data_IF_386696735769
#
_entry.id   IF_386696735769
#
_cell.length_a   1.000
_cell.length_b   1.000
_cell.length_c   1.000
_cell.angle_alpha   90.00
_cell.angle_beta   90.00
_cell.angle_gamma   90.00
#
_symmetry.space_group_name_H-M   'P 1'
#
loop_
_entity.id
_entity.type
_entity.pdbx_description
1 polymer ?
#
# COMPACT_ATOMS: atom_id res chain seq x y z
N UNK A 1 2.60 14.71 13.13
CA UNK A 1 1.08 14.11 13.75
C UNK A 1 1.53 12.94 14.73
N UNK A 2 0.88 12.80 15.80
CA UNK A 2 1.81 12.29 17.31
C UNK A 2 1.14 10.87 16.98
N UNK A 3 1.75 10.05 17.81
CA UNK A 3 1.53 8.80 18.03
C UNK A 3 -0.46 8.99 18.52
N UNK A 4 -0.72 9.44 19.26
CA UNK A 4 -1.93 9.33 19.76
C UNK A 4 -3.51 10.36 18.63
N UNK A 5 -2.51 11.05 17.94
CA UNK A 5 -3.40 11.29 16.60
C UNK A 5 -3.73 10.34 15.53
N UNK A 6 -2.85 9.80 15.32
CA UNK A 6 -2.77 8.66 14.71
C UNK A 6 -4.05 7.44 15.56
N UNK A 7 -3.97 7.43 16.43
CA UNK A 7 -5.08 7.04 17.48
C UNK A 7 -6.29 6.72 17.31
N UNK A 8 -6.56 8.32 17.11
CA UNK A 8 -7.94 8.85 17.21
C UNK A 8 -8.35 8.81 15.74
N UNK A 9 -7.79 8.88 14.73
CA UNK A 9 -7.67 8.68 13.31
C UNK A 9 -8.68 7.21 13.68
N UNK A 10 -8.01 6.15 13.38
CA UNK A 10 -7.75 4.69 13.54
C UNK A 10 -9.34 4.07 14.29
N UNK A 11 -9.49 4.80 15.36
CA UNK A 11 -10.84 4.84 16.27
C UNK A 11 -11.76 5.25 15.45
N UNK A 12 -11.83 6.60 14.59
CA UNK A 12 -12.65 6.99 13.94
C UNK A 12 -13.49 6.42 12.45
N UNK A 13 -12.65 5.46 12.02
CA UNK A 13 -12.27 4.79 10.92
C UNK A 13 -13.40 3.27 11.56
N UNK A 14 -13.21 2.96 12.58
CA UNK A 14 -13.58 1.73 13.15
C UNK A 14 -15.25 2.21 13.04
N UNK A 15 -15.42 3.47 13.68
CA UNK A 15 -16.66 4.05 13.96
C UNK A 15 -17.43 3.99 12.31
N UNK A 16 -16.38 5.05 11.14
CA UNK A 16 -17.14 5.06 10.19
C UNK A 16 -17.87 3.14 9.02
N UNK A 17 -16.62 2.87 9.65
CA UNK A 17 -16.57 1.45 8.75
C UNK A 17 -17.91 0.85 9.38
N UNK A 18 -18.35 0.59 10.83
CA UNK A 18 -19.73 -0.28 11.24
C UNK A 18 -21.00 0.35 11.17
N UNK A 19 -20.68 1.86 11.20
CA UNK A 19 -21.95 3.06 10.65
C UNK A 19 -22.39 2.77 9.23
N UNK A 20 -21.91 2.76 8.45
CA UNK A 20 -21.68 2.58 6.86
C UNK A 20 -21.24 1.28 6.29
N UNK A 21 -21.34 -0.10 7.16
CA UNK A 21 -21.05 -0.91 6.60
C UNK A 21 -20.50 -1.51 5.82
N UNK A 22 -19.18 -0.46 5.84
CA UNK A 22 -17.88 -0.74 4.57
C UNK A 22 -17.69 -2.31 3.96
N UNK A 23 -17.95 -2.79 3.01
CA UNK A 23 -17.42 -4.23 3.01
C UNK A 23 -16.15 -4.06 2.27
N UNK A 24 -15.95 -3.09 1.75
CA UNK A 24 -14.41 -3.12 0.99
C UNK A 24 -13.36 -1.96 1.82
N UNK A 25 -12.28 -2.59 1.91
CA UNK A 25 -11.22 -1.39 2.75
C UNK A 25 -9.98 -1.58 1.75
N UNK A 26 -9.68 -0.46 1.17
CA UNK A 26 -8.22 -0.40 0.56
C UNK A 26 -7.06 0.56 1.04
N UNK A 27 -6.43 -0.17 1.79
CA UNK A 27 -5.14 0.87 2.66
C UNK A 27 -4.02 0.88 2.20
N UNK A 28 -3.05 1.33 2.74
CA UNK A 28 -1.13 0.86 2.96
C UNK A 28 -1.45 -0.09 4.01
N UNK A 29 -0.06 -0.94 4.16
CA UNK A 29 -0.30 -1.88 5.59
C UNK A 29 -0.19 -1.14 6.84
N UNK A 30 0.55 -0.46 6.60
CA UNK A 30 0.47 0.59 8.51
C UNK A 30 -0.52 1.07 8.93
N UNK A 31 -1.58 1.69 7.53
CA UNK A 31 -2.71 2.15 8.37
C UNK A 31 -3.99 0.68 8.71
N UNK A 32 -3.93 -0.58 8.18
CA UNK A 32 -4.48 -1.49 8.04
C UNK A 32 -4.18 -2.05 9.61
N UNK A 33 -2.83 -1.97 9.84
CA UNK A 33 -2.21 -2.70 11.31
C UNK A 33 -2.92 -1.71 12.17
N UNK A 34 -2.53 -0.06 12.17
CA UNK A 34 -3.52 0.79 13.18
C UNK A 34 -5.51 0.94 13.15
N UNK A 35 -5.69 0.73 12.07
CA UNK A 35 -7.17 -0.04 12.12
C UNK A 35 -7.54 -1.07 13.00
N UNK A 36 -6.84 -2.01 13.01
CA UNK A 36 -6.89 -3.72 13.43
C UNK A 36 -6.08 -3.60 14.93
N UNK A 37 -5.68 -2.74 15.19
CA UNK A 37 -5.30 -2.46 16.86
C UNK A 37 -5.79 -1.69 17.92
N UNK A 38 -7.09 -1.09 16.90
CA UNK A 38 -7.86 -0.16 17.48
C UNK A 38 -9.65 -0.49 17.66
N UNK A 39 -9.43 -1.66 16.88
CA UNK A 39 -10.99 -2.66 16.88
C UNK A 39 -11.79 -3.28 17.96
N UNK A 40 -12.79 -3.09 18.14
CA UNK A 40 -13.81 -3.40 18.90
C UNK A 40 -14.24 -4.19 18.06
N UNK A 41 -14.87 -5.35 19.11
CA UNK A 41 -15.80 -6.74 18.55
C UNK A 41 -16.72 -6.03 17.74
N UNK A 42 -17.55 -5.44 17.80
CA UNK A 42 -18.23 -5.15 16.66
C UNK A 42 -17.87 -4.13 15.78
N UNK A 43 -16.76 -3.83 15.37
CA UNK A 43 -16.44 -2.65 14.88
C UNK A 43 -16.28 -2.93 13.70
N UNK A 44 -15.60 -4.20 13.05
CA UNK A 44 -15.12 -4.82 11.62
C UNK A 44 -16.15 -6.09 10.89
N UNK A 45 -17.63 -6.20 11.13
CA UNK A 45 -18.02 -7.19 11.47
C UNK A 45 -18.80 -7.08 9.75
N UNK A 46 -18.79 -6.01 9.13
CA UNK A 46 -19.24 -5.54 7.98
C UNK A 46 -18.26 -5.88 6.99
N UNK A 47 -16.69 -6.03 7.46
CA UNK A 47 -15.71 -6.17 6.16
C UNK A 47 -15.08 -7.35 6.22
N UNK A 48 -15.50 -7.70 4.63
CA UNK A 48 -15.38 -8.85 3.70
C UNK A 48 -14.05 -8.62 2.64
N UNK A 49 -13.44 -8.20 2.40
CA UNK A 49 -12.49 -7.65 1.44
C UNK A 49 -11.48 -6.62 2.21
N UNK A 50 -10.58 -6.92 1.97
CA UNK A 50 -8.78 -5.94 2.57
C UNK A 50 -7.87 -6.75 1.55
N UNK A 51 -7.91 -4.54 0.68
CA UNK A 51 -6.62 -4.45 -0.44
C UNK A 51 -5.79 -4.05 0.02
N UNK A 52 -4.53 -4.48 0.03
CA UNK A 52 -3.16 -3.94 0.30
C UNK A 52 -2.59 -3.20 -0.77
N UNK A 53 -2.08 -2.30 -0.70
CA UNK A 53 -1.12 -1.61 -1.46
C UNK A 53 0.40 -2.12 -1.37
N UNK A 54 0.71 -2.75 -1.93
CA UNK A 54 2.13 -2.87 -1.93
C UNK A 54 2.56 -2.33 -3.07
N UNK A 55 3.37 -1.40 -2.92
CA UNK A 55 4.34 -0.61 -3.96
C UNK A 55 5.21 -1.83 -4.21
N UNK A 56 5.46 -2.65 -5.74
CA UNK A 56 6.75 -3.09 -5.95
C UNK A 56 7.57 -2.25 -6.33
N UNK A 57 8.84 -2.52 -5.64
CA UNK A 57 9.84 -1.38 -5.57
C UNK A 57 10.71 -1.92 -6.70
N UNK A 58 10.65 -1.21 -7.63
CA UNK A 58 11.09 -1.68 -9.10
C UNK A 58 13.11 -1.65 -8.84
N UNK A 59 13.65 -2.44 -8.46
CA UNK A 59 14.69 -2.92 -9.03
C UNK A 59 15.11 -2.43 -10.21
N UNK A 60 15.64 -1.07 -10.69
CA UNK A 60 15.44 -1.16 -12.06
C UNK A 60 17.28 -1.90 -12.26
N UNK A 61 17.17 -2.82 -13.22
CA UNK A 61 18.03 -3.65 -13.19
C UNK A 61 19.15 -2.40 -14.06
N UNK A 62 20.10 -2.17 -14.14
CA UNK A 62 20.84 -1.23 -14.51
C UNK A 62 21.03 -1.69 -16.19
N UNK A 63 20.23 -2.03 -16.86
CA UNK A 63 20.55 -2.13 -18.13
C UNK A 63 21.17 -1.20 -18.94
N UNK A 64 22.82 -1.33 -18.78
CA UNK A 64 23.55 -0.25 -19.40
C UNK A 64 22.90 -0.06 -20.55
N UNK A 65 21.94 1.09 -21.02
CA UNK A 65 21.44 1.24 -22.40
C UNK A 65 22.83 2.29 -22.79
N UNK A 66 24.02 1.83 -23.94
CA UNK A 66 24.77 1.89 -24.33
C UNK A 66 24.42 3.82 -24.95
N UNK A 67 25.04 4.85 -24.70
CA UNK A 67 24.71 6.05 -25.00
C UNK A 67 24.60 5.81 -26.71
N UNK A 68 23.54 6.85 -27.78
CA UNK A 68 23.22 6.38 -28.58
C UNK A 68 24.32 6.97 -29.29
N UNK A 69 25.17 6.57 -29.95
CA UNK A 69 26.08 6.65 -31.00
C UNK A 69 25.37 6.21 -32.55
N UNK A 70 24.31 6.84 -33.10
CA UNK A 70 23.81 6.33 -34.21
C UNK A 70 24.87 6.12 -35.38
N UNK A 71 25.19 5.15 -35.56
CA UNK A 71 26.18 4.45 -35.99
C UNK A 71 27.48 3.60 -36.08
N UNK A 72 26.72 2.55 -34.92
CA UNK A 72 27.38 0.90 -35.26
C UNK A 72 26.49 0.13 -34.55
N UNK A 73 26.27 -0.67 -35.31
CA UNK A 73 26.10 -1.98 -34.72
C UNK A 73 26.83 -2.44 -35.32
N UNK A 74 28.44 -2.92 -34.45
CA UNK A 74 28.99 -4.14 -34.60
C UNK A 74 28.64 -4.95 -33.74
N UNK A 75 27.90 -6.62 -34.02
CA UNK A 75 28.52 -7.84 -33.23
C UNK A 75 29.71 -8.28 -32.94
N UNK A 76 30.17 -7.99 -31.48
CA UNK A 76 31.37 -8.68 -31.11
C UNK A 76 30.89 -9.97 -30.91
N UNK A 77 31.08 -10.60 -31.67
CA UNK A 77 31.51 -12.49 -30.97
C UNK A 77 32.62 -12.38 -30.74
N UNK A 78 32.64 -12.96 -29.45
CA UNK A 78 34.19 -13.54 -29.11
C UNK A 78 33.62 -14.21 -27.80
#
# INVERSE_FOLDING_TARGET
>A
MSAADRKKDAISWNRLVARHGVTIWRSVPAILEMLLACRTAESLGSLRLVGLAVRRQQQRLRVNKPRRNMRSWQIVSG
#
